data_IF_726853233446
#
_entry.id   IF_726853233446
#
_cell.length_a   1.000
_cell.length_b   1.000
_cell.length_c   1.000
_cell.angle_alpha   90.00
_cell.angle_beta   90.00
_cell.angle_gamma   90.00
#
_symmetry.space_group_name_H-M   'P 1'
#
loop_
_entity.id
_entity.type
_entity.pdbx_description
1 polymer ?
#
# COMPACT_ATOMS: atom_id res chain seq x y z
N UNK A 1 -22.96 -0.69 2.00
CA UNK A 1 -21.75 -0.89 2.34
C UNK A 1 -20.87 -0.71 1.07
N UNK A 2 -19.57 -0.10 1.01
CA UNK A 2 -18.58 0.44 0.55
C UNK A 2 -17.63 -0.50 0.59
N UNK A 3 -17.14 -1.19 -0.62
CA UNK A 3 -15.64 -1.86 -0.85
C UNK A 3 -14.95 -1.25 -0.07
N UNK A 4 -14.05 -1.74 0.53
CA UNK A 4 -12.87 -1.34 1.35
C UNK A 4 -11.55 -2.20 0.13
N UNK A 5 -10.56 -1.63 -0.72
CA UNK A 5 -9.57 -1.72 -0.99
C UNK A 5 -8.41 -1.13 -0.46
N UNK A 6 -7.09 -1.59 -0.72
CA UNK A 6 -5.82 -1.28 -0.35
C UNK A 6 -4.67 -0.82 -1.66
N UNK A 7 -4.95 0.47 -1.71
CA UNK A 7 -3.42 0.49 -2.87
C UNK A 7 -1.97 0.69 -1.71
N UNK A 8 -1.04 -0.06 -2.68
CA UNK A 8 0.03 0.13 -1.82
C UNK A 8 1.51 0.49 -3.06
N UNK A 9 2.24 0.89 -2.49
CA UNK A 9 3.31 1.52 -3.46
C UNK A 9 4.99 1.47 -2.54
N UNK A 10 5.66 0.93 -3.45
CA UNK A 10 7.21 0.15 -2.82
C UNK A 10 8.17 1.56 -3.27
N UNK A 11 9.43 1.46 -2.54
CA UNK A 11 10.65 2.29 -3.17
C UNK A 11 11.68 1.48 -2.52
N UNK A 12 13.13 1.62 -2.91
CA UNK A 12 14.24 0.69 -2.18
C UNK A 12 13.96 1.20 -0.36
N UNK A 13 13.60 1.98 0.26
CA UNK A 13 13.47 2.10 1.70
C UNK A 13 12.21 2.08 2.31
N UNK A 14 11.20 1.90 1.87
CA UNK A 14 9.95 2.01 2.80
C UNK A 14 8.60 1.26 1.81
N UNK A 15 7.51 0.92 2.65
CA UNK A 15 6.27 0.45 1.13
C UNK A 15 5.16 1.61 2.11
N UNK A 16 4.42 2.22 1.37
CA UNK A 16 3.36 3.26 1.77
C UNK A 16 1.94 2.59 0.94
N UNK A 17 0.79 2.94 1.89
CA UNK A 17 -0.17 2.15 1.52
C UNK A 17 -1.36 3.31 1.57
N UNK A 18 -2.43 3.36 1.25
CA UNK A 18 -3.95 3.87 1.50
C UNK A 18 -4.69 2.96 1.60
N UNK A 19 -5.87 2.59 2.54
CA UNK A 19 -6.83 2.05 2.90
C UNK A 19 -7.92 2.91 2.72
N UNK A 20 -8.66 2.58 1.79
CA UNK A 20 -10.18 3.38 1.50
C UNK A 20 -10.95 2.63 0.71
N UNK A 21 -12.33 3.69 0.73
CA UNK A 21 -13.21 2.82 0.87
C UNK A 21 -13.76 3.04 -0.42
N UNK A 22 -14.47 2.21 -1.37
CA UNK A 22 -15.07 3.01 -2.46
C UNK A 22 -16.90 3.15 -2.31
N UNK A 23 -17.19 3.90 -2.48
CA UNK A 23 -18.65 4.68 -1.87
C UNK A 23 -19.13 5.41 -3.70
N UNK A 24 -20.11 4.81 -4.44
CA UNK A 24 -20.71 5.52 -4.71
C UNK A 24 -19.59 6.17 -6.22
N UNK A 25 -18.63 5.32 -7.15
CA UNK A 25 -17.38 4.73 -7.61
C UNK A 25 -16.32 6.15 -6.97
N UNK A 26 -16.79 6.74 -5.47
CA UNK A 26 -15.77 7.15 -5.08
C UNK A 26 -14.72 6.78 -4.09
N UNK A 27 -13.17 7.26 -4.60
CA UNK A 27 -12.39 6.41 -3.35
C UNK A 27 -12.19 7.39 -2.50
N UNK A 28 -12.49 7.10 -1.10
CA UNK A 28 -12.30 8.07 0.13
C UNK A 28 -11.20 6.89 0.86
N UNK A 29 -10.14 8.09 1.26
CA UNK A 29 -9.07 7.66 2.42
C UNK A 29 -9.31 7.28 3.31
N UNK A 30 -9.42 6.51 3.79
CA UNK A 30 -9.69 5.90 5.32
C UNK A 30 -8.75 5.83 6.31
N UNK A 31 -7.54 5.99 5.67
CA UNK A 31 -6.53 6.02 6.43
C UNK A 31 -4.70 5.11 5.33
N UNK A 32 -3.65 6.30 5.97
CA UNK A 32 -2.73 6.16 5.54
C UNK A 32 -1.46 5.34 6.47
N UNK A 33 -1.20 4.45 5.88
CA UNK A 33 0.03 3.34 6.88
C UNK A 33 1.64 3.33 6.04
N UNK A 34 2.21 3.57 6.75
CA UNK A 34 3.78 3.30 5.81
C UNK A 34 4.59 2.45 7.07
N UNK A 35 5.92 1.69 6.17
CA UNK A 35 6.89 0.85 7.12
C UNK A 35 8.01 0.98 6.54
N UNK A 36 9.18 1.27 7.25
CA UNK A 36 10.56 0.85 6.52
C UNK A 36 10.85 -0.47 6.26
N UNK A 37 11.52 -0.63 5.28
CA UNK A 37 12.48 -1.96 5.27
C UNK A 37 13.21 -2.26 5.96
N UNK A 38 13.63 -3.62 6.49
CA UNK A 38 14.42 -3.76 6.91
C UNK A 38 15.70 -4.16 6.24
N UNK A 39 16.90 -4.66 6.49
CA UNK A 39 17.82 -4.95 5.35
C UNK A 39 17.72 -6.12 4.49
N UNK A 40 17.30 -6.94 4.85
CA UNK A 40 16.51 -7.99 3.92
C UNK A 40 15.70 -7.74 2.94
N UNK A 41 14.40 -6.59 3.61
CA UNK A 41 13.34 -6.90 2.71
C UNK A 41 13.44 -5.91 1.52
N UNK A 42 14.63 -5.13 1.93
CA UNK A 42 15.02 -3.95 0.94
C UNK A 42 15.86 -4.52 -0.66
N UNK A 43 16.39 -5.82 -0.19
CA UNK A 43 16.89 -6.86 -1.40
C UNK A 43 16.04 -7.98 -1.93
N UNK A 44 14.15 -7.71 -1.52
CA UNK A 44 14.29 -8.78 -2.34
C UNK A 44 13.41 -7.98 -3.83
N UNK A 45 13.03 -9.16 -4.92
CA UNK A 45 13.08 -8.45 -5.83
C UNK A 45 11.40 -7.94 -5.77
N UNK A 46 11.29 -6.94 -6.43
CA UNK A 46 10.32 -6.45 -7.01
C UNK A 46 9.07 -7.23 -7.46
N UNK A 47 9.38 -8.28 -8.10
CA UNK A 47 8.63 -9.00 -9.23
C UNK A 47 9.19 -10.73 -8.83
N UNK A 48 8.62 -11.33 -8.89
CA UNK A 48 8.76 -12.25 -9.12
C UNK A 48 9.66 -12.98 -10.62
N UNK A 49 10.53 -13.83 -10.62
CA UNK A 49 11.07 -13.42 -11.87
C UNK A 49 11.25 -15.12 -12.52
#
# INVERSE_FOLDING_TARGET
>A
DGRLSLKADSSDFTVGTVLQQNIDSTEEPLGLLSRKLIATEKKYSTFDR
#
